data_IF_505657334708
#
_entry.id   IF_505657334708
#
_cell.length_a   1.000
_cell.length_b   1.000
_cell.length_c   1.000
_cell.angle_alpha   90.00
_cell.angle_beta   90.00
_cell.angle_gamma   90.00
#
_symmetry.space_group_name_H-M   'P 1'
#
loop_
_entity.id
_entity.type
_entity.pdbx_description
1 polymer ?
#
# COMPACT_ATOMS: atom_id res chain seq x y z
N UNK A 1 -23.32 -6.79 12.13
CA UNK A 1 -22.80 -6.82 10.66
C UNK A 1 -22.21 -5.62 10.45
N UNK A 2 -20.96 -5.42 10.38
CA UNK A 2 -20.41 -3.90 10.05
C UNK A 2 -20.75 -3.95 8.79
N UNK A 3 -21.38 -3.64 7.89
CA UNK A 3 -22.00 -2.59 6.61
C UNK A 3 -20.56 -2.05 6.05
N UNK A 4 -20.16 -3.02 4.85
CA UNK A 4 -19.15 -2.20 4.27
C UNK A 4 -19.36 -0.70 3.94
N UNK A 5 -18.50 -0.04 4.11
CA UNK A 5 -19.20 1.68 3.76
C UNK A 5 -19.32 1.40 2.31
N UNK A 6 -20.07 2.67 1.85
CA UNK A 6 -20.03 2.86 0.44
C UNK A 6 -19.13 3.27 -0.13
N UNK A 7 -18.87 3.01 -1.62
CA UNK A 7 -17.85 3.96 -2.17
C UNK A 7 -18.11 4.79 -2.92
N UNK A 8 -19.76 5.25 -3.19
CA UNK A 8 -19.68 6.37 -3.73
C UNK A 8 -19.16 7.42 -2.91
N UNK A 9 -19.64 8.58 -4.08
CA UNK A 9 -18.96 9.63 -3.38
C UNK A 9 -20.57 10.78 -2.22
N UNK A 10 -19.79 11.12 -1.01
CA UNK A 10 -21.03 11.79 -0.44
C UNK A 10 -20.76 12.97 -0.21
N UNK A 11 -21.59 13.96 -0.59
CA UNK A 11 -21.40 15.69 -0.61
C UNK A 11 -21.61 16.20 0.74
N UNK A 12 -22.22 15.68 1.82
CA UNK A 12 -22.53 15.75 2.76
C UNK A 12 -21.44 15.70 3.74
N UNK A 13 -20.17 15.01 3.52
CA UNK A 13 -19.15 14.65 4.94
C UNK A 13 -17.93 15.41 4.19
N UNK A 14 -16.99 15.62 5.51
CA UNK A 14 -15.73 16.48 4.71
C UNK A 14 -14.80 15.55 3.92
N UNK A 15 -14.05 16.25 3.23
CA UNK A 15 -13.45 15.20 1.84
C UNK A 15 -12.11 15.58 2.41
N UNK A 16 -11.15 13.91 2.00
CA UNK A 16 -9.65 14.39 1.99
C UNK A 16 -9.59 14.76 0.19
N UNK A 17 -8.63 15.09 0.53
CA UNK A 17 -7.47 15.18 -1.30
C UNK A 17 -6.64 14.27 -1.53
N UNK A 18 -6.86 14.21 -2.98
CA UNK A 18 -5.43 13.67 -3.72
C UNK A 18 -5.12 14.25 -4.59
N UNK A 19 -3.39 14.01 -4.71
CA UNK A 19 -2.46 15.21 -4.96
C UNK A 19 -1.45 13.60 -5.70
N UNK A 20 -1.63 14.28 -7.26
CA UNK A 20 -0.72 13.31 -7.84
C UNK A 20 0.81 14.31 -8.29
N UNK A 21 1.79 13.59 -7.74
CA UNK A 21 2.89 14.39 -7.35
C UNK A 21 4.03 12.91 -8.27
N UNK A 22 5.34 13.98 -9.08
CA UNK A 22 6.54 13.18 -9.68
C UNK A 22 7.78 13.20 -8.55
N UNK A 23 8.92 12.58 -8.49
CA UNK A 23 9.83 12.36 -7.81
C UNK A 23 10.91 11.84 -8.99
N UNK A 24 11.83 12.69 -8.91
CA UNK A 24 13.19 12.26 -9.64
C UNK A 24 13.97 10.85 -9.27
N UNK A 25 13.60 10.23 -9.87
CA UNK A 25 14.87 9.17 -8.71
C UNK A 25 15.65 8.40 -9.53
N UNK A 26 16.84 8.47 -8.69
CA UNK A 26 18.55 8.03 -8.99
C UNK A 26 18.56 7.13 -9.76
N UNK A 27 17.70 6.30 -8.41
CA UNK A 27 17.48 4.39 -8.99
C UNK A 27 17.67 4.09 -10.00
N UNK A 28 16.27 4.83 -10.79
CA UNK A 28 15.55 4.43 -11.75
C UNK A 28 15.82 5.64 -13.07
N UNK A 29 16.59 6.50 -12.79
CA UNK A 29 17.12 7.17 -13.90
C UNK A 29 16.33 8.26 -14.95
N UNK A 30 14.94 8.02 -13.80
CA UNK A 30 13.87 8.84 -14.71
C UNK A 30 12.81 9.54 -13.44
N UNK A 31 11.60 10.41 -14.69
CA UNK A 31 11.27 11.25 -12.65
C UNK A 31 9.85 9.61 -12.73
N UNK A 32 9.59 9.45 -11.64
CA UNK A 32 8.74 8.41 -11.15
C UNK A 32 7.53 9.09 -10.49
N UNK A 33 6.40 9.02 -11.42
CA UNK A 33 4.99 9.03 -10.73
C UNK A 33 4.60 8.47 -9.48
N UNK A 34 3.93 9.42 -8.06
CA UNK A 34 3.12 8.73 -7.22
C UNK A 34 1.66 10.16 -6.67
N UNK A 35 1.17 9.23 -6.26
CA UNK A 35 -0.53 10.05 -5.84
C UNK A 35 -0.26 9.91 -4.29
N UNK A 36 -0.92 10.88 -3.97
CA UNK A 36 -0.77 10.67 -2.17
C UNK A 36 -2.43 11.07 -1.79
N UNK A 37 -3.15 10.53 -1.36
CA UNK A 37 -4.53 10.51 -0.61
C UNK A 37 -4.05 11.05 0.90
N UNK A 38 -4.58 12.69 1.20
CA UNK A 38 -4.45 13.10 2.36
C UNK A 38 -5.92 12.86 3.24
N UNK A 39 -5.53 12.76 4.30
CA UNK A 39 -7.55 12.42 4.90
C UNK A 39 -8.03 13.73 5.26
N UNK A 40 -9.52 13.96 5.44
CA UNK A 40 -10.40 15.01 5.48
C UNK A 40 -9.84 15.65 6.73
N UNK A 41 -9.83 16.68 7.22
CA UNK A 41 -8.92 17.53 8.12
C UNK A 41 -7.56 17.73 8.25
N UNK A 42 -7.08 16.95 7.52
CA UNK A 42 -4.96 17.41 7.23
C UNK A 42 -5.05 18.72 7.42
N UNK A 43 -5.55 19.47 6.71
CA UNK A 43 -5.00 21.14 6.80
C UNK A 43 -5.11 22.04 8.02
N UNK A 44 -6.02 21.24 8.67
CA UNK A 44 -6.84 22.18 9.83
C UNK A 44 -6.27 21.65 11.26
N UNK A 45 -5.30 21.02 10.92
CA UNK A 45 -4.21 21.29 12.73
C UNK A 45 -3.24 20.35 12.05
N UNK A 46 -2.19 21.34 12.09
CA UNK A 46 -0.97 21.76 11.58
C UNK A 46 0.15 20.98 12.50
N UNK A 47 -0.26 20.43 13.52
CA UNK A 47 0.12 19.26 15.10
C UNK A 47 0.26 18.38 14.62
N UNK A 48 -0.93 17.88 13.83
CA UNK A 48 -0.96 16.30 13.92
C UNK A 48 -0.70 15.30 12.40
N UNK A 49 0.22 14.40 13.15
CA UNK A 49 0.42 13.17 12.62
C UNK A 49 -0.03 12.24 12.59
N UNK A 50 -0.44 11.49 10.64
CA UNK A 50 -0.94 10.25 10.62
C UNK A 50 0.11 9.08 10.23
N UNK A 51 -0.87 7.96 10.82
CA UNK A 51 0.36 6.38 9.84
C UNK A 51 0.22 6.81 8.83
N UNK A 52 1.08 5.78 8.13
CA UNK A 52 1.25 5.83 6.50
C UNK A 52 0.46 4.63 5.78
N UNK A 53 0.20 4.38 4.92
CA UNK A 53 -0.30 3.14 4.09
C UNK A 53 0.41 3.16 2.76
N UNK A 54 1.24 2.38 2.55
CA UNK A 54 2.14 2.15 0.65
C UNK A 54 1.07 1.39 -0.37
N UNK A 55 -0.06 1.90 -0.58
CA UNK A 55 -0.64 0.99 -1.11
C UNK A 55 -0.04 0.71 -2.88
N UNK A 56 0.15 -0.63 -3.57
CA UNK A 56 0.95 -1.06 -4.78
C UNK A 56 -0.39 -1.79 -5.70
N UNK A 57 -0.27 -0.78 -7.48
CA UNK A 57 -0.77 -1.13 -7.96
C UNK A 57 -0.75 -2.55 -8.57
N UNK A 58 -1.39 -3.08 -9.43
CA UNK A 58 -1.33 -4.19 -9.98
C UNK A 58 -0.88 -4.08 -11.51
N UNK A 59 -0.32 -5.21 -12.16
CA UNK A 59 0.05 -5.50 -13.55
C UNK A 59 -0.89 -4.41 -14.19
N UNK A 60 -0.32 -3.98 -15.31
CA UNK A 60 -0.28 -3.05 -16.35
C UNK A 60 -1.44 -1.88 -16.14
N UNK A 61 -1.79 -1.26 -14.61
CA UNK A 61 -2.18 -0.35 -14.41
C UNK A 61 -0.75 0.79 -13.74
N UNK A 62 -1.18 2.11 -12.72
CA UNK A 62 -0.46 2.62 -12.68
C UNK A 62 -0.94 3.33 -10.80
N UNK A 63 -0.02 4.27 -10.30
CA UNK A 63 -0.47 5.32 -9.67
C UNK A 63 -1.48 5.32 -8.75
N UNK A 64 -2.62 5.44 -10.31
CA UNK A 64 -3.99 6.47 -9.55
C UNK A 64 -4.97 5.23 -10.01
N UNK A 65 -4.73 3.94 -9.63
CA UNK A 65 -5.68 2.45 -10.27
C UNK A 65 -6.54 2.48 -8.55
N UNK A 66 -6.16 3.32 -7.58
CA UNK A 66 -6.53 3.50 -6.20
C UNK A 66 -7.90 4.02 -6.06
N UNK A 67 -7.28 5.08 -6.81
CA UNK A 67 -8.34 6.52 -6.66
C UNK A 67 -8.97 5.84 -8.26
N UNK A 68 -8.79 5.90 -8.69
CA UNK A 68 -9.61 5.46 -10.34
C UNK A 68 -10.81 4.56 -9.88
N UNK A 69 -10.35 3.28 -9.49
CA UNK A 69 -11.02 1.94 -9.77
C UNK A 69 -11.16 1.31 -8.51
N UNK A 70 -10.57 2.01 -7.53
CA UNK A 70 -10.92 1.58 -6.12
C UNK A 70 -11.69 2.49 -5.56
N UNK A 71 -11.54 4.02 -5.76
CA UNK A 71 -12.33 5.22 -5.21
C UNK A 71 -11.93 5.53 -4.10
N UNK A 72 -10.80 4.82 -3.84
CA UNK A 72 -10.51 4.88 -2.22
C UNK A 72 -10.67 6.28 -1.85
N UNK A 73 -10.56 7.44 -2.17
CA UNK A 73 -10.93 8.87 -1.78
C UNK A 73 -12.18 9.03 -1.15
N UNK A 74 -13.41 8.52 -1.59
CA UNK A 74 -14.38 8.43 -1.25
C UNK A 74 -14.86 7.05 -0.09
N UNK A 75 -14.19 6.06 -0.51
CA UNK A 75 -14.32 4.71 0.51
C UNK A 75 -13.38 5.65 2.06
N UNK A 76 -12.44 6.09 2.11
CA UNK A 76 -11.58 6.45 2.91
C UNK A 76 -12.11 7.79 3.93
N UNK A 77 -12.69 8.57 3.25
CA UNK A 77 -13.95 9.20 3.50
C UNK A 77 -15.17 9.21 4.42
N UNK A 78 -15.89 8.30 3.75
CA UNK A 78 -16.92 8.03 4.24
C UNK A 78 -16.78 7.20 5.79
N UNK A 79 -15.58 6.11 5.52
CA UNK A 79 -14.94 5.03 6.75
C UNK A 79 -14.44 6.41 8.18
N UNK A 80 -13.74 7.11 7.55
CA UNK A 80 -13.35 8.48 8.43
C UNK A 80 -14.28 9.08 8.92
N UNK A 81 -15.75 9.59 8.06
CA UNK A 81 -16.74 10.77 9.04
C UNK A 81 -17.40 9.31 9.44
N UNK A 82 -17.93 7.84 9.51
CA UNK A 82 -18.26 7.18 10.30
C UNK A 82 -17.83 6.88 11.80
N UNK A 83 -16.43 6.91 12.23
CA UNK A 83 -15.40 6.61 12.88
C UNK A 83 -15.24 5.24 13.09
N UNK A 84 -14.92 4.91 11.89
CA UNK A 84 -14.91 3.04 11.66
C UNK A 84 -13.29 3.01 11.64
N UNK A 85 -12.74 4.17 11.39
CA UNK A 85 -11.10 4.08 11.43
C UNK A 85 -10.63 5.23 12.06
N UNK A 86 -9.83 5.61 12.45
CA UNK A 86 -8.64 6.29 12.43
C UNK A 86 -7.90 7.01 11.08
N UNK A 87 -8.11 8.05 10.60
CA UNK A 87 -7.40 8.85 9.59
C UNK A 87 -6.12 8.52 8.90
N UNK A 88 -5.56 8.11 8.10
CA UNK A 88 -3.73 7.69 7.06
C UNK A 88 -3.83 8.55 6.40
N UNK A 89 -2.56 8.41 5.97
CA UNK A 89 -1.68 8.83 5.01
C UNK A 89 -2.15 8.02 4.09
N UNK A 90 -2.27 7.89 2.59
CA UNK A 90 -1.67 6.91 1.85
C UNK A 90 -1.08 7.45 0.67
N UNK A 91 0.32 6.54 0.07
CA UNK A 91 1.20 6.89 -0.84
C UNK A 91 0.93 5.88 -1.82
N UNK A 92 0.42 5.76 -3.30
CA UNK A 92 0.69 5.23 -4.33
C UNK A 92 1.63 5.42 -5.55
N UNK A 93 2.35 4.78 -5.37
CA UNK A 93 3.34 4.50 -6.32
C UNK A 93 3.53 4.44 -7.11
N UNK A 94 4.00 4.68 -8.87
CA UNK A 94 4.21 3.93 -10.05
C UNK A 94 5.20 2.63 -9.93
N UNK A 95 4.73 1.47 -10.23
CA UNK A 95 5.30 0.23 -10.18
C UNK A 95 5.79 0.04 -11.42
N UNK A 96 5.16 0.16 -12.49
CA UNK A 96 5.24 -0.46 -14.02
C UNK A 96 5.23 -1.43 -13.38
N UNK A 97 6.10 -2.54 -14.43
CA UNK A 97 5.83 -3.94 -14.60
C UNK A 97 6.60 -4.70 -13.55
N UNK A 98 6.92 -4.09 -12.74
CA UNK A 98 8.67 -4.60 -12.21
C UNK A 98 8.65 -5.25 -10.95
N UNK A 99 7.19 -5.78 -10.85
CA UNK A 99 7.31 -6.42 -9.48
C UNK A 99 7.32 -5.82 -8.48
N UNK A 100 8.19 -4.63 -8.22
CA UNK A 100 8.27 -3.95 -6.74
C UNK A 100 9.59 -4.40 -6.38
N UNK A 101 10.71 -4.52 -7.34
CA UNK A 101 12.24 -5.59 -6.84
C UNK A 101 13.41 -4.55 -7.45
N UNK A 102 14.33 -5.15 -7.26
CA UNK A 102 15.40 -4.20 -8.26
C UNK A 102 15.57 -2.46 -7.91
N UNK A 103 15.72 -1.46 -9.18
CA UNK A 103 15.83 -0.59 -8.85
C UNK A 103 14.27 0.39 -8.33
N UNK A 104 13.41 -0.48 -8.29
CA UNK A 104 11.84 0.16 -8.03
C UNK A 104 12.08 -0.40 -6.36
N UNK A 105 12.11 -0.76 -6.10
CA UNK A 105 12.30 -1.49 -4.52
C UNK A 105 13.16 -0.29 -3.66
N UNK A 106 14.56 0.18 -4.06
CA UNK A 106 14.96 0.79 -3.90
C UNK A 106 14.49 2.44 -4.41
N UNK A 107 14.12 2.85 -5.20
CA UNK A 107 13.52 3.78 -5.33
C UNK A 107 11.87 4.63 -4.13
N UNK A 108 12.17 3.21 -3.73
CA UNK A 108 9.79 3.61 -3.20
C UNK A 108 10.89 3.37 -1.89
N UNK A 109 11.98 2.39 -1.66
CA UNK A 109 12.32 2.48 -0.35
C UNK A 109 13.15 3.68 0.15
N UNK A 110 14.69 3.75 -0.43
CA UNK A 110 15.16 4.70 -0.08
C UNK A 110 15.16 6.44 -0.85
N UNK A 111 14.05 6.57 -1.58
CA UNK A 111 13.99 7.87 -2.06
C UNK A 111 12.59 8.73 -2.14
N UNK A 112 11.47 7.68 -2.24
CA UNK A 112 10.26 8.19 -2.32
C UNK A 112 9.64 7.99 -0.92
N UNK A 113 10.03 6.79 0.41
CA UNK A 113 9.52 7.00 1.62
C UNK A 113 9.85 8.00 2.65
N UNK A 114 10.98 8.46 2.14
CA UNK A 114 11.94 9.35 2.94
C UNK A 114 11.54 10.94 2.08
N UNK A 115 11.32 11.15 1.06
CA UNK A 115 10.59 12.48 0.23
C UNK A 115 9.11 12.44 1.24
N UNK A 116 8.64 11.54 0.81
CA UNK A 116 6.88 11.80 1.81
C UNK A 116 6.94 11.94 3.20
N UNK A 117 7.87 11.58 3.62
CA UNK A 117 7.93 11.51 5.14
C UNK A 117 8.98 13.13 5.42
N UNK A 118 9.74 13.55 4.66
CA UNK A 118 9.60 15.26 4.69
C UNK A 118 8.58 16.09 4.36
N UNK A 119 7.50 16.18 3.33
CA UNK A 119 6.85 16.39 2.62
C UNK A 119 5.45 16.35 3.45
N UNK A 120 5.05 15.25 4.05
CA UNK A 120 3.89 15.17 4.69
C UNK A 120 4.05 15.16 6.07
N UNK A 121 2.59 14.72 6.70
CA UNK A 121 2.87 15.06 8.32
C UNK A 121 2.86 13.17 9.03
N UNK A 122 3.81 12.07 8.49
CA UNK A 122 3.84 10.81 8.91
C UNK A 122 4.35 10.56 10.45
N UNK A 123 3.92 9.98 10.66
CA UNK A 123 4.41 9.47 12.31
C UNK A 123 5.61 8.23 11.70
N UNK A 124 6.75 8.26 12.22
CA UNK A 124 7.74 7.90 12.26
C UNK A 124 7.92 6.38 13.12
N UNK A 125 8.47 5.33 12.43
CA UNK A 125 8.24 4.43 13.03
C UNK A 125 7.39 3.17 12.63
N UNK A 126 7.71 1.95 12.07
CA UNK A 126 7.01 0.83 11.68
C UNK A 126 5.79 0.86 12.21
N UNK A 127 5.60 0.72 13.49
CA UNK A 127 4.16 0.50 14.07
C UNK A 127 2.89 1.49 13.42
N UNK A 128 3.35 2.54 12.85
CA UNK A 128 2.82 3.54 12.03
C UNK A 128 2.72 3.04 10.60
N UNK A 129 3.39 2.43 9.68
CA UNK A 129 3.46 2.19 8.24
C UNK A 129 3.09 0.84 8.09
N UNK A 130 2.40 0.84 7.18
CA UNK A 130 1.71 -0.17 6.87
C UNK A 130 1.93 -0.52 5.08
N UNK A 131 1.79 -1.62 4.49
CA UNK A 131 2.28 -1.76 3.06
C UNK A 131 0.83 -2.85 2.59
N UNK A 132 0.42 -2.27 1.44
CA UNK A 132 -1.07 -3.22 0.74
C UNK A 132 -1.36 -3.08 -0.93
N UNK A 133 -1.44 -3.89 -1.40
CA UNK A 133 -2.00 -3.82 -2.36
C UNK A 133 -2.24 -4.89 -4.01
N UNK A 134 -2.78 -4.89 -5.16
CA UNK A 134 -3.20 -6.05 -5.54
C UNK A 134 -2.56 -6.73 -6.62
N UNK A 135 -2.94 -7.93 -6.72
CA UNK A 135 -1.95 -8.79 -7.66
C UNK A 135 -0.59 -8.56 -7.39
N UNK A 136 -0.27 -7.99 -9.21
CA UNK A 136 1.34 -7.68 -8.64
C UNK A 136 1.69 -6.59 -7.33
N UNK A 137 1.21 -5.57 -7.26
CA UNK A 137 0.79 -4.90 -5.96
C UNK A 137 0.76 -5.99 -4.56
N UNK A 138 0.31 -6.67 -4.69
CA UNK A 138 0.04 -7.98 -3.76
C UNK A 138 1.45 -8.62 -3.37
N UNK A 139 2.04 -9.00 -4.52
CA UNK A 139 3.39 -9.38 -4.64
C UNK A 139 4.34 -8.74 -3.82
N UNK A 140 4.21 -7.45 -4.18
CA UNK A 140 5.17 -6.22 -4.02
C UNK A 140 4.67 -5.78 -2.28
N UNK A 141 3.87 -6.13 -1.62
CA UNK A 141 3.81 -5.93 -0.82
C UNK A 141 3.76 -7.01 0.50
N UNK A 142 3.86 -7.80 -0.02
CA UNK A 142 4.73 -9.01 0.65
C UNK A 142 6.48 -8.67 0.43
N UNK A 143 6.77 -8.42 -0.23
CA UNK A 143 8.47 -8.57 -0.57
C UNK A 143 9.22 -7.55 0.07
N UNK A 144 8.19 -6.39 -0.40
CA UNK A 144 8.89 -5.27 0.50
C UNK A 144 9.13 -5.08 1.95
N UNK A 145 7.97 -5.77 2.45
CA UNK A 145 7.44 -5.73 3.75
C UNK A 145 8.22 -6.56 4.67
N UNK A 146 8.34 -8.07 3.88
CA UNK A 146 9.33 -8.83 4.52
C UNK A 146 11.19 -8.54 4.63
N UNK A 147 11.33 -8.07 3.02
CA UNK A 147 12.71 -7.46 2.72
C UNK A 147 13.10 -6.27 3.87
N UNK A 148 11.92 -5.22 4.06
CA UNK A 148 12.46 -4.19 4.98
C UNK A 148 11.18 -3.58 6.67
N UNK A 149 11.76 -4.77 6.77
CA UNK A 149 10.71 -5.22 8.63
C UNK A 149 11.40 -3.86 9.50
N UNK A 150 12.05 -3.02 9.31
CA UNK A 150 12.54 -1.95 9.55
C UNK A 150 11.80 -0.41 9.39
N UNK A 151 10.49 -0.76 8.56
CA UNK A 151 10.37 0.04 7.69
C UNK A 151 8.65 -0.06 8.40
N UNK A 152 8.17 -1.26 7.62
CA UNK A 152 7.00 -1.87 8.02
C UNK A 152 6.41 -2.91 9.14
N UNK A 153 5.39 -2.67 9.86
CA UNK A 153 5.03 -2.85 10.40
C UNK A 153 3.68 -3.70 10.43
N UNK A 154 3.15 -3.30 9.43
CA UNK A 154 1.96 -4.76 8.99
C UNK A 154 2.27 -4.58 7.53
N UNK A 155 1.41 -5.83 6.84
CA UNK A 155 1.64 -6.39 5.42
C UNK A 155 0.00 -6.82 5.25
N UNK A 156 -0.49 -6.06 4.27
CA UNK A 156 -1.60 -6.74 3.48
C UNK A 156 -1.84 -7.20 1.97
N UNK A 157 -0.93 -8.09 1.70
CA UNK A 157 -1.43 -8.45 0.08
C UNK A 157 -2.97 -8.90 -0.34
N UNK A 158 -3.09 -8.75 -1.26
CA UNK A 158 -4.31 -8.65 -1.90
C UNK A 158 -4.04 -9.46 -3.28
N UNK A 159 -4.53 -10.91 -3.23
CA UNK A 159 -4.80 -11.48 -4.29
C UNK A 159 -3.47 -11.82 -5.12
N UNK A 160 -2.12 -11.59 -4.28
CA UNK A 160 -0.85 -11.84 -4.81
C UNK A 160 -0.49 -12.66 -5.68
N UNK A 161 0.67 -12.27 -6.64
CA UNK A 161 1.18 -13.48 -7.66
C UNK A 161 1.75 -14.17 -6.71
N UNK A 162 2.25 -15.19 -5.58
CA UNK A 162 3.30 -15.62 -5.18
C UNK A 162 4.02 -17.01 -6.12
N UNK A 163 4.64 -16.30 -7.19
CA UNK A 163 5.69 -17.77 -7.03
C UNK A 163 7.02 -17.18 -7.41
N UNK A 164 7.43 -18.16 -6.38
CA UNK A 164 8.73 -17.70 -5.99
C UNK A 164 10.29 -18.17 -6.14
N UNK A 165 10.06 -19.19 -7.44
CA UNK A 165 11.33 -19.27 -8.20
C UNK A 165 11.62 -18.37 -9.20
N UNK A 166 10.69 -17.43 -9.16
CA UNK A 166 11.50 -16.41 -9.75
C UNK A 166 12.23 -15.19 -9.02
N UNK A 167 12.04 -15.58 -7.73
CA UNK A 167 12.70 -15.06 -6.80
C UNK A 167 13.41 -15.55 -5.45
N UNK A 168 14.61 -16.66 -5.79
CA UNK A 168 15.06 -17.28 -4.74
C UNK A 168 15.80 -17.23 -3.89
N UNK A 169 15.70 -15.83 -3.47
CA UNK A 169 16.01 -15.08 -2.43
C UNK A 169 15.10 -14.87 -1.46
N UNK A 170 13.75 -15.27 -2.02
CA UNK A 170 12.82 -14.78 -1.03
C UNK A 170 12.10 -15.97 -0.95
N UNK A 171 12.51 -16.42 0.15
CA UNK A 171 12.16 -17.56 1.01
C UNK A 171 10.81 -17.98 1.36
N UNK A 172 9.67 -18.34 1.30
CA UNK A 172 9.05 -18.91 2.08
C UNK A 172 8.79 -19.32 3.29
N UNK A 173 9.93 -19.92 3.90
CA UNK A 173 10.36 -20.50 5.31
C UNK A 173 10.82 -19.34 6.02
N UNK A 174 11.38 -18.14 5.32
CA UNK A 174 11.86 -17.52 6.34
C UNK A 174 11.03 -16.09 6.17
N UNK A 175 9.75 -16.05 5.88
CA UNK A 175 8.84 -15.22 6.06
C UNK A 175 8.35 -15.23 7.41
N UNK A 176 9.24 -14.07 8.26
CA UNK A 176 8.41 -13.50 9.08
C UNK A 176 8.04 -12.00 9.46
N UNK A 177 7.11 -11.78 9.65
CA UNK A 177 6.82 -10.64 9.91
C UNK A 177 6.45 -10.09 11.41
N UNK A 178 7.03 -9.35 11.81
CA UNK A 178 6.80 -8.55 13.27
C UNK A 178 6.88 -7.18 13.22
N UNK A 179 5.47 -6.50 13.79
CA UNK A 179 4.72 -7.76 13.69
C UNK A 179 3.03 -7.39 12.79
N UNK A 180 2.64 -8.55 12.26
CA UNK A 180 1.56 -8.63 11.52
C UNK A 180 1.67 -8.93 9.73
N UNK A 181 1.09 -9.73 9.42
CA UNK A 181 0.36 -10.21 8.05
C UNK A 181 -0.58 -10.25 7.70
N UNK A 182 -1.45 -10.12 7.13
CA UNK A 182 -2.82 -10.23 6.63
C UNK A 182 -2.52 -10.76 5.33
N UNK A 183 -2.77 -12.23 4.91
CA UNK A 183 -3.30 -12.51 3.63
C UNK A 183 -4.64 -12.67 2.84
N UNK A 184 -5.12 -11.52 1.56
CA UNK A 184 -6.42 -11.84 1.46
C UNK A 184 -6.34 -12.08 -0.39
N UNK A 185 -7.32 -12.88 -0.63
CA UNK A 185 -7.61 -13.83 -2.08
C UNK A 185 -8.80 -13.63 -2.11
N UNK A 186 -9.75 -13.40 -3.37
CA UNK A 186 -10.88 -14.12 -3.86
C UNK A 186 -10.89 -15.62 -3.84
N UNK A 187 -12.12 -15.91 -3.42
CA UNK A 187 -12.11 -17.60 -3.66
C UNK A 187 -12.72 -18.52 -4.62
N UNK A 188 -12.19 -17.63 -6.04
CA UNK A 188 -12.79 -17.55 -7.08
C UNK A 188 -11.46 -16.83 -8.40
N UNK A 189 -10.72 -16.72 -7.48
CA UNK A 189 -8.83 -16.29 -8.25
C UNK A 189 -8.29 -17.65 -8.30
N UNK A 190 -8.66 -17.81 -9.53
CA UNK A 190 -8.38 -19.45 -10.10
C UNK A 190 -6.59 -19.22 -10.71
N UNK A 191 -6.17 -17.65 -10.31
CA UNK A 191 -4.36 -17.42 -10.87
C UNK A 191 -4.00 -17.36 -9.00
N UNK A 192 -4.66 -16.44 -8.78
CA UNK A 192 -3.90 -16.37 -7.24
C UNK A 192 -4.30 -17.20 -6.28
N UNK A 193 -5.54 -17.55 -6.11
CA UNK A 193 -5.82 -18.21 -4.93
C UNK A 193 -4.93 -19.53 -4.51
N UNK A 194 -4.74 -20.67 -5.05
CA UNK A 194 -4.08 -21.89 -4.23
C UNK A 194 -2.72 -21.52 -4.29
N UNK A 195 -1.64 -20.15 -4.68
CA UNK A 195 -0.84 -19.27 -4.28
C UNK A 195 -0.84 -19.14 -3.03
N UNK A 196 -1.94 -18.45 -2.71
CA UNK A 196 -2.32 -17.54 -1.13
C UNK A 196 -2.46 -18.34 0.22
N UNK A 197 -3.52 -19.06 -0.66
CA UNK A 197 -3.64 -20.42 0.90
C UNK A 197 -2.62 -21.32 0.97
N UNK A 198 -1.32 -21.79 0.00
CA UNK A 198 0.02 -22.17 0.63
C UNK A 198 0.70 -21.31 1.31
N UNK A 199 0.66 -20.24 0.91
CA UNK A 199 1.21 -19.20 2.18
C UNK A 199 0.87 -19.05 3.38
N UNK A 200 -0.57 -19.35 3.66
CA UNK A 200 -1.24 -19.18 5.05
C UNK A 200 -1.16 -20.19 5.89
N UNK A 201 -1.05 -21.50 4.88
CA UNK A 201 -0.85 -23.02 5.36
C UNK A 201 0.61 -23.30 6.22
N UNK A 202 1.64 -22.38 5.19
CA UNK A 202 3.08 -22.53 6.25
C UNK A 202 3.10 -21.52 7.65
N UNK A 203 2.67 -20.59 7.57
CA UNK A 203 2.41 -19.81 8.61
C UNK A 203 1.87 -20.58 10.12
N UNK A 204 1.39 -21.67 10.09
CA UNK A 204 0.55 -22.35 10.79
C UNK A 204 1.71 -23.48 11.70
#
# INVERSE_FOLDING_TARGET
MRLIPPISFNPNIPHGSVISSNLESKALGENSPFTVYLPPGYSADSNKSYPLLVLLHGYGSDQNQWVRDGKVQNFMDNLVHAGAIEPFIIVMPYGDKSQYVNNREVHIMEELIPYVRDQYRIKPGKTFTAISGGSMGGFGALYLAHRHQDVFGLSAPLSGYFDMSYYPEFQLKKITMEPELYIYCGTNDHISFARNESLVKFKK
#
